data_IF_022349555501
#
_entry.id   IF_022349555501
#
_cell.length_a   1.000
_cell.length_b   1.000
_cell.length_c   1.000
_cell.angle_alpha   90.00
_cell.angle_beta   90.00
_cell.angle_gamma   90.00
#
_symmetry.space_group_name_H-M   'P 1'
#
loop_
_entity.id
_entity.type
_entity.pdbx_description
1 polymer ?
#
# COMPACT_ATOMS: atom_id res chain seq x y z
N UNK A 1 -19.06 60.51 -71.23
CA UNK A 1 -18.08 61.36 -70.04
C UNK A 1 -18.69 59.89 -69.36
N UNK A 2 -17.62 58.64 -68.99
CA UNK A 2 -17.70 57.43 -68.39
C UNK A 2 -16.84 57.03 -67.18
N UNK A 3 -17.68 57.07 -65.45
CA UNK A 3 -16.90 56.45 -64.59
C UNK A 3 -16.85 55.09 -64.37
N UNK A 4 -15.34 54.69 -64.48
CA UNK A 4 -14.72 53.68 -64.21
C UNK A 4 -14.89 53.10 -62.57
N UNK A 5 -15.76 52.21 -62.20
CA UNK A 5 -15.37 51.87 -60.51
C UNK A 5 -14.71 50.94 -60.46
N UNK A 6 -13.52 50.66 -60.14
CA UNK A 6 -12.60 50.18 -60.06
C UNK A 6 -13.08 49.35 -58.54
N UNK A 7 -13.36 48.07 -58.03
CA UNK A 7 -13.11 47.26 -57.26
C UNK A 7 -12.64 46.87 -56.47
N UNK A 8 -11.99 47.18 -55.26
CA UNK A 8 -10.80 46.51 -54.48
C UNK A 8 -11.41 45.52 -53.84
N UNK A 9 -10.91 43.94 -54.59
CA UNK A 9 -11.10 42.58 -53.37
C UNK A 9 -10.12 42.92 -52.52
N UNK A 10 -10.61 42.84 -50.74
CA UNK A 10 -9.33 42.65 -49.58
C UNK A 10 -9.30 41.06 -49.54
N UNK A 11 -9.13 40.13 -49.83
CA UNK A 11 -8.52 38.83 -49.23
C UNK A 11 -8.35 38.98 -48.11
N UNK A 12 -9.09 38.99 -46.98
CA UNK A 12 -8.99 38.11 -45.73
C UNK A 12 -8.34 37.04 -45.63
N UNK A 13 -7.01 37.25 -45.17
CA UNK A 13 -5.92 35.53 -45.21
C UNK A 13 -6.63 35.32 -43.61
N UNK A 14 -7.50 34.53 -43.10
CA UNK A 14 -7.60 33.71 -41.90
C UNK A 14 -6.18 33.14 -41.68
N UNK A 15 -5.49 33.42 -40.48
CA UNK A 15 -4.53 32.58 -40.13
C UNK A 15 -4.79 31.40 -38.96
N UNK A 16 -5.49 30.27 -39.18
CA UNK A 16 -6.04 29.46 -38.42
C UNK A 16 -4.44 29.29 -37.72
N UNK A 17 -4.23 29.85 -36.20
CA UNK A 17 -3.29 28.87 -35.44
C UNK A 17 -3.87 27.87 -34.86
N UNK A 18 -2.92 26.14 -35.63
CA UNK A 18 -3.42 25.08 -34.84
C UNK A 18 -2.58 25.46 -33.63
N UNK A 19 -3.16 25.66 -32.53
CA UNK A 19 -2.48 24.72 -31.28
C UNK A 19 -2.67 23.65 -31.20
N UNK A 20 -1.38 23.02 -31.29
CA UNK A 20 -0.61 21.67 -31.23
C UNK A 20 -0.94 21.53 -29.75
N UNK A 21 -1.95 20.74 -29.13
CA UNK A 21 -2.14 20.27 -27.58
C UNK A 21 -1.56 18.87 -27.92
N UNK A 22 -0.24 19.41 -26.85
CA UNK A 22 0.88 18.44 -27.15
C UNK A 22 0.04 17.18 -25.52
N UNK A 23 0.29 15.90 -26.93
CA UNK A 23 -0.39 15.07 -25.59
C UNK A 23 0.97 14.80 -24.38
N UNK A 24 0.15 15.16 -23.28
CA UNK A 24 1.22 14.84 -22.79
C UNK A 24 1.37 12.95 -21.95
N UNK A 25 2.85 12.86 -22.53
CA UNK A 25 2.83 11.59 -22.32
C UNK A 25 3.32 10.93 -21.01
N UNK A 26 1.84 10.28 -20.68
CA UNK A 26 2.08 9.50 -19.29
C UNK A 26 2.69 8.80 -18.92
N UNK A 27 3.82 9.15 -18.18
CA UNK A 27 5.08 8.27 -17.96
C UNK A 27 4.34 7.36 -16.62
N UNK A 28 4.90 5.79 -17.23
CA UNK A 28 3.81 4.71 -16.67
C UNK A 28 5.13 4.70 -14.99
N UNK A 29 4.58 4.38 -14.33
CA UNK A 29 5.48 4.55 -12.84
C UNK A 29 6.04 2.93 -12.61
N UNK A 30 5.00 1.95 -13.28
CA UNK A 30 5.25 0.54 -13.16
C UNK A 30 6.69 -0.04 -13.20
N UNK A 31 7.26 -0.29 -12.43
CA UNK A 31 8.72 -0.88 -11.97
C UNK A 31 8.94 -1.10 -10.76
N UNK A 32 10.45 -1.65 -10.64
CA UNK A 32 10.99 -1.86 -9.65
C UNK A 32 11.66 -0.29 -8.92
N UNK A 33 11.66 -0.01 -7.81
CA UNK A 33 12.49 1.64 -7.39
C UNK A 33 13.19 1.42 -6.03
N UNK A 34 14.62 1.63 -6.15
CA UNK A 34 14.99 2.23 -5.47
C UNK A 34 15.32 3.23 -4.45
N UNK A 35 14.96 3.39 -3.70
CA UNK A 35 15.30 4.85 -2.98
C UNK A 35 15.86 4.75 -1.71
N UNK A 36 15.89 6.10 -1.36
CA UNK A 36 16.15 6.67 0.35
C UNK A 36 15.86 7.94 0.68
N UNK A 37 15.44 7.60 2.14
CA UNK A 37 14.86 8.89 2.68
C UNK A 37 16.14 9.40 3.76
N UNK A 38 16.45 10.42 3.32
CA UNK A 38 17.25 12.00 4.16
C UNK A 38 16.80 12.49 5.22
N UNK A 39 16.64 11.49 6.16
CA UNK A 39 16.28 12.08 8.03
C UNK A 39 17.38 12.59 8.64
N UNK A 40 17.35 13.61 9.50
CA UNK A 40 18.37 14.38 10.13
C UNK A 40 18.94 13.30 10.92
N UNK A 41 20.50 13.24 10.72
CA UNK A 41 21.35 12.30 11.65
C UNK A 41 20.82 10.65 10.70
N UNK A 42 19.70 10.40 9.80
CA UNK A 42 19.47 8.91 9.27
C UNK A 42 19.38 8.62 8.05
N UNK A 43 19.86 8.00 7.44
CA UNK A 43 19.27 7.60 5.82
C UNK A 43 19.02 6.23 6.30
N UNK A 44 17.73 5.95 5.74
CA UNK A 44 16.26 5.07 5.68
C UNK A 44 16.69 4.58 4.20
N UNK A 45 17.45 3.42 3.25
CA UNK A 45 17.10 2.76 2.14
C UNK A 45 15.81 2.19 2.63
N UNK A 46 15.21 2.46 0.95
CA UNK A 46 13.67 1.30 0.82
C UNK A 46 13.18 1.15 -0.41
N UNK A 47 12.87 0.11 -1.17
CA UNK A 47 11.74 -0.57 -2.21
C UNK A 47 10.91 -0.30 -2.25
N UNK A 48 10.48 0.33 -3.54
CA UNK A 48 9.07 0.30 -3.91
C UNK A 48 8.47 -0.38 -5.33
N UNK A 49 7.69 -1.52 -5.40
CA UNK A 49 7.27 -1.66 -6.87
C UNK A 49 5.73 -1.21 -6.93
N UNK A 50 5.77 -0.60 -8.80
CA UNK A 50 4.77 -0.26 -8.81
C UNK A 50 4.24 -1.28 -9.95
N UNK A 51 3.12 -1.39 -10.20
CA UNK A 51 2.53 -2.67 -11.31
C UNK A 51 1.16 -1.99 -11.97
N UNK A 52 0.64 -2.13 -13.04
CA UNK A 52 -0.70 -1.85 -13.80
C UNK A 52 -1.67 -3.35 -12.90
N UNK A 53 -2.30 -2.62 -12.35
CA UNK A 53 -3.63 -3.69 -11.93
C UNK A 53 -4.60 -3.63 -13.00
N UNK A 54 -5.04 -4.65 -12.55
CA UNK A 54 -6.32 -5.14 -13.60
C UNK A 54 -7.25 -4.27 -13.87
N UNK A 55 -8.19 -3.51 -13.02
CA UNK A 55 -9.48 -2.51 -12.64
C UNK A 55 -8.58 -0.93 -13.39
N UNK A 56 -7.25 -1.08 -14.12
CA UNK A 56 -6.65 -0.10 -14.65
C UNK A 56 -6.12 0.99 -13.49
N UNK A 57 -5.76 1.16 -12.70
CA UNK A 57 -5.39 1.80 -11.96
C UNK A 57 -3.70 0.91 -11.46
N UNK A 58 -3.04 1.19 -10.31
CA UNK A 58 -1.88 0.66 -9.72
C UNK A 58 -2.12 0.30 -8.60
N UNK A 59 -0.93 -1.35 -8.45
CA UNK A 59 -1.46 -2.11 -6.64
C UNK A 59 0.52 -1.60 -6.86
N UNK A 60 0.67 -1.73 -5.41
CA UNK A 60 2.05 -2.06 -4.85
C UNK A 60 2.73 -2.38 -4.37
N UNK A 61 3.90 -2.22 -3.47
CA UNK A 61 4.34 -2.72 -2.38
C UNK A 61 5.73 -1.97 -1.79
N UNK A 62 6.19 -1.63 -0.82
CA UNK A 62 6.80 -0.73 -0.36
C UNK A 62 7.58 -2.44 0.62
N UNK A 63 9.34 -2.08 0.68
CA UNK A 63 10.48 -2.82 1.86
C UNK A 63 11.18 -1.99 2.32
N UNK A 64 11.17 -2.52 2.98
CA UNK A 64 12.13 -1.56 4.11
C UNK A 64 13.25 -2.52 4.63
N UNK A 65 14.69 -2.80 4.22
CA UNK A 65 15.20 -4.12 4.73
C UNK A 65 15.61 -4.10 5.85
N UNK A 66 15.94 -2.47 6.48
CA UNK A 66 16.84 -2.28 7.59
C UNK A 66 15.30 -2.55 9.17
N UNK A 67 14.48 -2.82 8.24
CA UNK A 67 13.55 -2.80 9.39
C UNK A 67 12.96 -4.58 8.95
N UNK A 68 13.55 -5.28 8.21
CA UNK A 68 12.91 -6.77 7.81
C UNK A 68 11.58 -6.39 7.66
N UNK A 69 11.22 -5.39 6.73
CA UNK A 69 9.88 -5.35 5.88
C UNK A 69 10.20 -5.91 4.89
N UNK A 70 9.34 -6.70 4.36
CA UNK A 70 9.47 -7.08 2.37
C UNK A 70 8.07 -6.65 2.17
N UNK A 71 7.67 -6.17 0.97
CA UNK A 71 6.29 -5.89 0.22
C UNK A 71 5.38 -5.77 0.66
N UNK A 72 5.12 -4.72 1.84
CA UNK A 72 3.94 -4.21 2.21
C UNK A 72 2.95 -3.08 1.51
N UNK A 73 2.12 -3.81 1.20
CA UNK A 73 1.07 -3.53 0.20
C UNK A 73 1.03 -1.64 0.62
N UNK A 74 0.90 -1.12 -0.66
CA UNK A 74 0.17 0.26 -0.64
C UNK A 74 -1.19 0.13 -0.91
N UNK A 75 -1.35 1.11 0.47
CA UNK A 75 -3.41 1.16 0.55
C UNK A 75 -3.78 2.09 -0.57
N UNK A 76 -3.29 3.09 -1.17
CA UNK A 76 -3.18 4.13 -2.15
C UNK A 76 -2.33 4.71 -3.24
N UNK A 77 -2.53 4.76 -4.36
CA UNK A 77 -1.47 4.92 -5.64
C UNK A 77 -2.52 6.06 -6.00
N UNK A 78 -1.86 7.02 -6.76
CA UNK A 78 -2.83 7.87 -8.07
C UNK A 78 -1.45 8.71 -8.58
N UNK A 79 -1.42 8.86 -9.95
CA UNK A 79 -1.00 9.57 -11.18
C UNK A 79 -1.61 10.50 -11.37
N UNK A 80 -1.21 11.83 -11.28
CA UNK A 80 -1.77 12.80 -11.81
C UNK A 80 -0.52 13.96 -12.65
N UNK A 81 -0.33 13.30 -14.31
CA UNK A 81 0.36 13.88 -14.87
C UNK A 81 1.95 12.79 -14.88
N UNK A 82 2.58 13.87 -14.00
CA UNK A 82 3.81 13.08 -13.37
C UNK A 82 4.11 13.58 -11.94
N UNK A 83 3.04 13.50 -11.23
CA UNK A 83 3.33 13.69 -10.14
C UNK A 83 2.36 12.60 -9.30
N UNK A 84 3.38 11.49 -8.61
CA UNK A 84 2.96 10.66 -7.94
C UNK A 84 2.59 10.65 -6.24
N UNK A 85 1.57 9.86 -5.89
CA UNK A 85 1.57 9.85 -4.37
C UNK A 85 0.86 8.06 -4.30
N UNK A 86 1.38 8.15 -3.35
CA UNK A 86 1.68 6.28 -2.61
C UNK A 86 1.57 6.79 -1.19
N UNK A 87 0.92 5.59 -0.64
CA UNK A 87 1.16 5.41 1.26
C UNK A 87 0.87 4.37 1.36
N UNK A 88 1.61 3.50 2.22
CA UNK A 88 1.32 2.19 2.91
C UNK A 88 0.41 2.53 4.62
N UNK A 89 1.02 3.80 5.14
CA UNK A 89 -0.41 4.37 5.97
C UNK A 89 -1.17 5.71 5.80
N UNK A 90 -1.65 5.74 5.98
CA UNK A 90 -3.16 7.04 5.91
C UNK A 90 -2.65 8.25 6.37
N UNK A 91 -1.72 7.98 7.29
CA UNK A 91 -1.04 9.59 8.02
C UNK A 91 0.58 9.64 7.38
N UNK A 92 0.90 9.11 6.50
CA UNK A 92 2.24 8.89 5.68
C UNK A 92 2.17 8.69 4.36
N UNK A 93 1.37 9.79 3.97
CA UNK A 93 1.74 9.83 2.15
C UNK A 93 3.25 10.47 1.72
N UNK A 94 3.71 9.38 0.85
CA UNK A 94 4.55 9.82 -0.12
C UNK A 94 4.20 10.74 -1.73
N UNK A 95 4.72 11.81 -1.64
CA UNK A 95 4.47 12.35 -2.78
C UNK A 95 5.79 12.88 -4.02
N UNK A 96 6.20 12.45 -4.59
CA UNK A 96 7.09 13.07 -5.91
C UNK A 96 5.94 13.19 -7.37
N UNK A 97 7.31 13.49 -8.07
CA UNK A 97 7.75 13.74 -9.97
C UNK A 97 8.53 12.42 -10.28
N UNK A 98 8.07 11.75 -11.50
CA UNK A 98 8.78 11.24 -12.30
C UNK A 98 9.40 12.29 -12.99
N UNK A 99 11.02 11.79 -13.17
CA UNK A 99 11.05 12.66 -14.38
C UNK A 99 11.17 12.36 -16.00
N UNK A 100 11.40 13.21 -16.07
CA UNK A 100 11.09 13.04 -18.11
C UNK A 100 11.29 11.50 -18.96
N UNK A 101 12.39 11.18 -18.71
CA UNK A 101 12.48 10.00 -18.80
C UNK A 101 12.23 8.49 -18.17
N UNK A 102 11.25 9.05 -17.25
CA UNK A 102 10.73 7.93 -16.26
C UNK A 102 11.52 7.24 -15.42
N UNK A 103 13.20 7.42 -15.42
CA UNK A 103 13.87 6.65 -14.73
C UNK A 103 14.38 7.10 -13.21
N UNK A 104 13.47 8.19 -12.55
CA UNK A 104 13.82 8.99 -11.30
C UNK A 104 12.34 9.35 -10.52
N UNK A 105 12.17 9.61 -9.36
CA UNK A 105 10.90 9.48 -8.52
C UNK A 105 12.21 10.78 -7.49
N UNK A 106 11.56 12.25 -7.38
CA UNK A 106 11.87 13.03 -6.30
C UNK A 106 10.62 13.20 -5.53
N UNK A 107 10.73 13.75 -4.40
CA UNK A 107 9.58 14.25 -3.64
C UNK A 107 9.81 14.10 -2.11
N UNK A 108 9.30 14.77 -1.25
CA UNK A 108 8.57 15.10 0.14
C UNK A 108 8.13 13.57 0.74
N UNK A 109 8.44 12.98 1.64
CA UNK A 109 7.95 12.03 3.01
C UNK A 109 7.49 13.00 4.12
N UNK A 110 6.16 13.21 4.24
CA UNK A 110 5.60 13.94 5.98
C UNK A 110 6.11 13.11 7.04
N UNK A 111 7.15 13.10 7.89
CA UNK A 111 7.32 12.35 8.96
C UNK A 111 7.02 13.24 10.35
N UNK A 112 5.91 13.09 10.63
CA UNK A 112 6.02 13.63 12.30
C UNK A 112 5.71 15.13 12.06
N UNK A 113 5.47 15.61 10.82
CA UNK A 113 4.96 17.15 10.30
C UNK A 113 6.01 17.35 10.02
N UNK A 114 7.26 17.07 10.09
CA UNK A 114 8.15 17.52 8.79
C UNK A 114 8.71 16.82 7.55
N UNK A 115 8.70 17.82 6.56
CA UNK A 115 9.20 16.91 5.44
C UNK A 115 10.50 16.68 5.21
N UNK A 116 10.65 15.22 5.11
CA UNK A 116 12.13 14.27 4.68
C UNK A 116 12.37 14.00 2.77
N UNK A 117 13.14 15.00 2.67
CA UNK A 117 13.14 14.36 1.25
C UNK A 117 13.51 13.38 0.68
N UNK A 118 13.41 12.41 -0.24
CA UNK A 118 13.35 11.13 -1.05
C UNK A 118 13.50 11.30 -2.80
N UNK A 119 14.12 10.36 -3.09
CA UNK A 119 15.23 9.80 -3.97
C UNK A 119 14.86 8.65 -4.41
N UNK A 120 14.12 8.49 -5.72
CA UNK A 120 14.02 7.05 -5.98
C UNK A 120 14.50 7.13 -7.35
N UNK A 121 14.91 5.62 -7.72
CA UNK A 121 15.85 5.09 -8.97
C UNK A 121 15.05 3.87 -9.17
N UNK A 122 14.52 4.12 -10.55
CA UNK A 122 13.82 3.17 -11.28
C UNK A 122 15.27 1.72 -11.88
N UNK A 123 15.18 0.52 -10.95
CA UNK A 123 16.20 -0.55 -11.18
C UNK A 123 15.73 -1.71 -12.04
N UNK A 124 14.72 -1.52 -12.33
CA UNK A 124 14.18 -3.07 -13.25
C UNK A 124 12.64 -2.98 -13.39
N UNK A 125 12.39 -4.30 -13.67
CA UNK A 125 10.51 -4.75 -13.62
C UNK A 125 10.36 -4.70 -12.11
N UNK A 126 8.44 -4.68 -12.01
CA UNK A 126 8.44 -4.96 -10.51
C UNK A 126 8.26 -6.38 -10.14
N UNK A 127 8.34 -6.38 -9.25
CA UNK A 127 8.74 -7.52 -8.46
C UNK A 127 7.43 -8.34 -7.33
N UNK A 128 6.55 -7.04 -7.81
CA UNK A 128 4.92 -7.39 -6.87
C UNK A 128 4.65 -8.65 -6.97
N UNK A 129 4.61 -9.33 -5.89
CA UNK A 129 4.17 -10.82 -5.79
C UNK A 129 2.73 -11.21 -5.39
N UNK A 130 1.99 -12.31 -6.45
CA UNK A 130 0.35 -11.97 -5.77
C UNK A 130 0.54 -12.16 -3.72
N UNK A 131 -0.61 -11.75 -3.33
CA UNK A 131 -1.07 -12.28 -2.31
C UNK A 131 -1.08 -13.95 -2.35
N UNK A 132 -0.62 -14.70 -1.18
CA UNK A 132 -0.20 -16.35 -0.77
C UNK A 132 -1.22 -16.23 -1.17
N UNK A 133 -1.61 -17.36 -1.31
CA UNK A 133 -3.72 -18.24 -1.37
C UNK A 133 -3.28 -19.13 0.07
N UNK A 134 -4.52 -18.42 0.47
CA UNK A 134 -4.99 -18.96 2.34
C UNK A 134 -6.05 -20.08 1.67
N UNK A 135 -5.83 -21.05 2.21
CA UNK A 135 -6.92 -22.74 2.41
C UNK A 135 -8.25 -22.15 2.90
N UNK A 136 -9.66 -22.35 2.79
CA UNK A 136 -10.85 -21.71 3.64
C UNK A 136 -10.54 -22.80 4.99
N UNK A 137 -10.82 -21.40 5.91
CA UNK A 137 -10.84 -21.60 7.07
C UNK A 137 -12.67 -21.68 7.81
N UNK A 138 -12.49 -22.46 8.95
CA UNK A 138 -14.23 -22.65 9.06
C UNK A 138 -14.45 -21.75 9.60
N UNK A 139 -15.90 -21.11 9.38
CA UNK A 139 -16.80 -20.04 9.93
C UNK A 139 -16.84 -19.41 10.83
N UNK A 140 -16.37 -20.57 12.40
CA UNK A 140 -16.49 -20.22 13.79
C UNK A 140 -15.06 -19.07 13.82
N UNK A 141 -13.73 -19.50 12.36
CA UNK A 141 -13.00 -18.01 12.57
C UNK A 141 -13.00 -16.89 12.21
N UNK A 142 -14.07 -16.84 11.03
CA UNK A 142 -14.32 -16.25 10.13
C UNK A 142 -14.77 -14.56 10.80
N UNK A 143 -14.77 -13.55 10.55
CA UNK A 143 -15.57 -12.28 11.10
C UNK A 143 -13.91 -11.43 11.80
N UNK A 144 -14.07 -10.99 12.53
CA UNK A 144 -13.27 -9.49 13.25
C UNK A 144 -12.98 -9.63 14.40
N UNK A 145 -11.87 -9.61 14.88
CA UNK A 145 -11.30 -9.90 16.15
C UNK A 145 -10.54 -8.62 16.64
N UNK A 146 -10.67 -8.70 17.69
CA UNK A 146 -9.49 -7.33 18.45
C UNK A 146 -9.02 -7.71 19.68
N UNK A 147 -7.29 -7.58 19.06
CA UNK A 147 -6.53 -7.37 20.62
C UNK A 147 -5.74 -6.54 21.17
N UNK A 148 -5.09 -6.18 21.87
CA UNK A 148 -3.84 -6.00 22.27
C UNK A 148 -2.38 -6.20 22.45
N UNK A 149 -1.51 -6.03 21.53
CA UNK A 149 -0.03 -6.79 21.80
C UNK A 149 0.52 -5.30 22.54
N UNK A 150 1.54 -5.54 23.84
CA UNK A 150 2.51 -5.42 24.86
C UNK A 150 3.60 -5.51 23.77
N UNK A 151 4.05 -4.13 23.27
CA UNK A 151 5.51 -4.23 22.59
C UNK A 151 6.03 -2.74 22.70
N UNK A 152 7.61 -3.55 23.56
CA UNK A 152 8.15 -2.66 23.81
C UNK A 152 7.81 -1.49 25.27
N UNK A 153 6.62 -2.09 26.08
CA UNK A 153 6.08 -1.28 27.03
C UNK A 153 4.62 -0.38 26.42
N UNK A 154 4.89 -0.85 25.28
CA UNK A 154 3.82 0.07 24.70
C UNK A 154 2.21 -0.42 24.03
N UNK A 155 1.58 -0.34 24.63
CA UNK A 155 -0.35 -0.94 23.72
C UNK A 155 0.02 -0.77 22.32
N UNK A 156 -0.16 -1.58 21.83
CA UNK A 156 -0.66 -1.24 19.98
C UNK A 156 -2.05 -1.94 19.84
N UNK A 157 -2.90 -1.67 19.62
CA UNK A 157 -4.75 -2.17 19.31
C UNK A 157 -4.60 -2.36 17.94
N UNK A 158 -4.80 -4.06 17.69
CA UNK A 158 -5.13 -5.03 16.87
C UNK A 158 -6.38 -4.91 16.43
N UNK A 159 -6.46 -5.37 15.40
CA UNK A 159 -7.98 -5.66 14.86
C UNK A 159 -7.42 -6.78 13.17
N UNK A 160 -7.82 -7.89 13.97
CA UNK A 160 -7.94 -9.31 12.67
C UNK A 160 -9.07 -9.38 12.37
N UNK A 161 -8.65 -9.29 10.75
CA UNK A 161 -9.94 -9.73 10.08
C UNK A 161 -9.90 -10.76 8.89
N UNK A 162 -10.68 -11.99 9.23
CA UNK A 162 -10.67 -12.73 8.47
C UNK A 162 -11.81 -13.57 7.69
N UNK A 163 -11.52 -13.46 6.73
CA UNK A 163 -12.82 -13.47 5.65
C UNK A 163 -13.10 -15.38 4.58
N UNK A 164 -13.38 -16.08 4.52
CA UNK A 164 -14.04 -16.93 3.35
C UNK A 164 -14.20 -16.05 1.89
N UNK A 165 -13.83 -16.68 0.53
CA UNK A 165 -13.87 -15.86 -0.56
C UNK A 165 -15.08 -17.04 -1.31
N UNK A 166 -15.53 -16.68 -2.74
CA UNK A 166 -16.73 -17.59 -3.20
C UNK A 166 -15.47 -18.37 -3.72
N UNK A 167 -14.58 -18.24 -4.17
CA UNK A 167 -13.52 -19.64 -5.00
C UNK A 167 -12.57 -20.38 -4.10
N UNK A 168 -13.06 -20.45 -3.05
CA UNK A 168 -12.83 -21.06 -1.56
C UNK A 168 -11.36 -20.78 -1.20
N UNK A 169 -10.50 -20.26 -1.04
CA UNK A 169 -9.81 -19.50 -0.67
C UNK A 169 -10.61 -18.27 0.65
N UNK A 170 -9.02 -18.35 1.91
CA UNK A 170 -9.76 -17.31 2.44
C UNK A 170 -8.65 -16.20 2.52
N UNK A 171 -9.45 -15.27 3.40
CA UNK A 171 -8.32 -13.58 3.14
C UNK A 171 -7.75 -13.71 4.65
N UNK A 172 -6.68 -12.93 4.89
CA UNK A 172 -6.56 -12.44 6.60
C UNK A 172 -5.88 -11.00 6.60
N UNK A 173 -6.08 -10.24 7.19
CA UNK A 173 -5.22 -9.25 7.34
C UNK A 173 -5.17 -8.42 8.70
N UNK A 174 -4.50 -7.85 9.61
CA UNK A 174 -4.27 -7.68 11.01
C UNK A 174 -3.63 -5.67 10.64
N UNK A 175 -4.99 -5.14 11.15
CA UNK A 175 -4.71 -3.51 11.36
C UNK A 175 -4.44 -3.54 12.85
N UNK A 176 -2.83 -2.36 12.59
CA UNK A 176 -2.59 -1.54 13.91
C UNK A 176 -3.38 -0.31 13.75
N UNK A 177 -4.55 -0.07 15.28
CA UNK A 177 -4.84 1.11 14.77
C UNK A 177 -3.74 2.41 15.12
N UNK A 178 -2.58 1.80 15.93
CA UNK A 178 -2.01 2.93 16.74
C UNK A 178 -0.71 3.29 15.92
N UNK A 179 -0.53 2.47 14.59
CA UNK A 179 -0.05 3.24 13.55
C UNK A 179 -0.38 3.41 12.51
N UNK A 180 -0.83 4.56 12.46
CA UNK A 180 -1.75 4.95 11.40
C UNK A 180 -2.77 4.28 10.34
N UNK A 181 -2.94 3.14 11.42
CA UNK A 181 -4.24 2.21 10.25
C UNK A 181 -3.59 0.93 9.44
N UNK A 182 -1.88 0.97 9.76
CA UNK A 182 -1.31 0.04 8.85
C UNK A 182 -1.92 -1.23 8.89
N UNK A 183 -1.91 -1.63 7.43
CA UNK A 183 -2.30 -2.94 7.03
C UNK A 183 -1.72 -3.97 6.42
N UNK A 184 -1.40 -5.06 7.35
CA UNK A 184 -0.78 -6.05 7.30
C UNK A 184 -1.32 -6.94 6.79
N UNK A 185 -0.45 -7.68 5.51
CA UNK A 185 -1.65 -9.13 5.51
C UNK A 185 -0.95 -10.90 5.86
N UNK A 186 -1.97 -10.88 5.84
CA UNK A 186 -1.25 -12.31 6.99
C UNK A 186 -1.71 -13.39 6.38
N UNK A 187 -1.23 -15.18 6.44
CA UNK A 187 -1.76 -16.22 5.69
C UNK A 187 -2.17 -17.13 7.43
N UNK A 188 -3.09 -17.78 7.15
CA UNK A 188 -3.68 -18.81 7.69
C UNK A 188 -3.52 -19.85 8.12
N UNK A 189 -3.22 -20.56 8.70
CA UNK A 189 -3.41 -22.03 8.95
C UNK A 189 -4.43 -22.37 10.00
N UNK A 190 -5.15 -23.35 9.34
CA UNK A 190 -6.22 -23.62 10.96
C UNK A 190 -6.43 -25.43 10.82
N UNK A 191 -6.21 -25.84 12.07
CA UNK A 191 -6.20 -27.57 12.41
C UNK A 191 -7.13 -27.46 13.52
N UNK A 192 -8.19 -28.13 13.55
CA UNK A 192 -9.26 -28.49 14.51
C UNK A 192 -9.74 -26.61 15.01
N UNK A 193 -8.79 -26.67 16.44
CA UNK A 193 -9.17 -25.43 17.62
C UNK A 193 -7.44 -24.38 17.02
N UNK A 194 -6.63 -25.53 16.63
CA UNK A 194 -5.50 -24.40 16.66
C UNK A 194 -5.39 -23.71 15.42
N UNK A 195 -4.56 -22.28 15.16
CA UNK A 195 -4.77 -21.44 14.81
C UNK A 195 -3.50 -21.02 14.56
N UNK A 196 -2.71 -20.58 13.59
CA UNK A 196 -1.51 -20.30 13.36
C UNK A 196 -1.61 -18.73 11.75
N UNK A 197 -1.01 -18.16 12.22
CA UNK A 197 -0.90 -16.26 11.39
C UNK A 197 0.57 -16.34 11.16
N UNK A 198 1.03 -16.53 9.83
CA UNK A 198 1.97 -15.67 9.80
C UNK A 198 2.38 -14.34 9.04
N UNK A 199 2.71 -13.19 9.56
CA UNK A 199 2.92 -12.03 9.16
C UNK A 199 3.55 -11.92 8.15
N UNK A 200 3.40 -12.17 6.69
CA UNK A 200 3.99 -12.67 5.64
C UNK A 200 5.15 -11.45 5.16
N UNK A 201 4.48 -9.88 5.66
CA UNK A 201 5.45 -8.67 5.21
C UNK A 201 6.88 -8.33 5.99
N UNK A 202 6.61 -9.59 7.32
CA UNK A 202 7.58 -8.82 8.58
C UNK A 202 8.08 -10.34 8.87
N UNK A 203 9.32 -10.32 8.52
CA UNK A 203 9.69 -11.34 8.59
C UNK A 203 9.86 -12.01 10.24
N UNK A 204 9.99 -13.02 10.09
CA UNK A 204 10.11 -13.76 11.49
C UNK A 204 8.79 -13.59 12.35
N UNK A 205 7.60 -12.79 12.02
CA UNK A 205 6.44 -12.43 12.82
C UNK A 205 5.75 -13.23 12.40
N UNK A 206 4.65 -14.25 13.57
CA UNK A 206 3.25 -15.02 13.46
C UNK A 206 3.05 -14.76 14.71
N UNK A 207 1.66 -15.96 14.68
CA UNK A 207 1.01 -15.89 15.77
C UNK A 207 0.64 -17.07 15.99
N UNK A 208 0.58 -18.57 17.18
CA UNK A 208 0.22 -19.67 17.31
C UNK A 208 -1.16 -19.40 18.32
N UNK A 209 -2.19 -20.05 18.47
CA UNK A 209 -3.03 -19.93 19.44
C UNK A 209 -4.35 -21.05 19.09
N UNK A 210 -5.18 -20.67 20.07
CA UNK A 210 -6.16 -22.03 20.09
C UNK A 210 -7.65 -21.50 20.48
N UNK A 211 -8.55 -21.31 19.34
CA UNK A 211 -9.71 -20.62 18.99
C UNK A 211 -10.47 -22.23 20.54
N UNK A 212 -10.97 -21.11 20.88
CA UNK A 212 -12.45 -21.55 22.30
C UNK A 212 -13.43 -22.03 21.76
N UNK A 213 -13.87 -23.29 22.23
CA UNK A 213 -15.16 -24.05 21.79
C UNK A 213 -16.63 -22.81 21.41
N UNK A 214 -16.61 -21.70 22.27
CA UNK A 214 -17.42 -20.98 22.23
C UNK A 214 -17.57 -19.82 20.92
N UNK A 215 -15.96 -19.66 19.95
CA UNK A 215 -15.57 -19.16 19.00
C UNK A 215 -15.77 -17.50 19.51
N UNK A 216 -15.39 -17.20 20.68
CA UNK A 216 -15.13 -15.84 20.78
C UNK A 216 -13.76 -14.92 21.30
N UNK A 217 -13.45 -16.25 21.70
CA UNK A 217 -11.60 -16.26 21.88
C UNK A 217 -10.26 -17.07 21.24
N UNK A 218 -9.56 -16.57 20.71
CA UNK A 218 -8.22 -17.12 19.77
C UNK A 218 -7.22 -16.49 20.99
N UNK A 219 -6.79 -17.49 21.89
CA UNK A 219 -5.50 -17.14 22.63
C UNK A 219 -4.22 -17.89 22.11
N UNK A 220 -3.14 -17.16 22.55
CA UNK A 220 -1.73 -18.20 21.68
C UNK A 220 -0.52 -16.87 22.32
N UNK A 221 0.40 -17.34 21.37
CA UNK A 221 1.75 -16.28 21.40
C UNK A 221 2.00 -15.68 20.27
N UNK A 222 2.01 -14.83 20.27
CA UNK A 222 3.13 -13.84 19.29
C UNK A 222 4.61 -14.12 19.36
N UNK A 223 5.20 -13.94 17.86
CA UNK A 223 6.72 -14.25 18.14
C UNK A 223 7.09 -13.37 17.01
N UNK A 224 7.86 -12.77 17.43
CA UNK A 224 8.89 -11.67 16.01
C UNK A 224 10.23 -11.77 16.59
N UNK A 225 10.98 -12.03 15.98
CA UNK A 225 12.55 -12.09 16.01
C UNK A 225 13.36 -12.95 17.36
N UNK A 226 12.81 -13.76 17.83
CA UNK A 226 12.87 -14.83 18.68
C UNK A 226 12.50 -14.66 20.07
N UNK A 227 11.34 -12.85 19.86
CA UNK A 227 11.18 -12.52 21.14
C UNK A 227 9.22 -13.53 20.97
N UNK A 228 8.47 -13.08 22.57
CA UNK A 228 7.34 -13.36 22.37
C UNK A 228 6.88 -13.24 23.49
N UNK A 229 5.55 -12.74 22.89
CA UNK A 229 4.59 -12.30 23.93
C UNK A 229 3.34 -13.13 24.05
N UNK A 230 2.26 -12.78 25.33
CA UNK A 230 1.07 -13.57 24.93
C UNK A 230 0.04 -12.53 23.93
N UNK A 231 -0.82 -12.66 22.83
CA UNK A 231 -1.82 -12.62 22.69
C UNK A 231 -3.15 -12.94 22.80
N UNK A 232 -4.04 -12.18 23.15
CA UNK A 232 -5.73 -13.14 22.75
C UNK A 232 -6.40 -11.83 22.12
N UNK A 233 -7.05 -12.79 21.26
CA UNK A 233 -7.97 -11.97 19.85
C UNK A 233 -9.20 -12.47 20.64
N UNK A 234 -10.12 -11.24 20.83
CA UNK A 234 -11.34 -11.25 20.94
C UNK A 234 -12.50 -11.26 19.56
N UNK A 235 -13.25 -12.07 19.72
CA UNK A 235 -14.68 -11.60 18.76
C UNK A 235 -15.07 -10.09 18.74
N UNK A 236 -14.99 -9.53 17.90
CA UNK A 236 -16.07 -7.99 17.88
C UNK A 236 -17.27 -8.33 18.01
N UNK A 237 -17.83 -7.81 18.94
CA UNK A 237 -19.67 -7.51 19.11
C UNK A 237 -20.39 -7.54 17.66
N UNK A 238 -21.54 -8.45 17.35
CA UNK A 238 -21.79 -8.14 16.11
C UNK A 238 -22.48 -6.56 16.53
N UNK A 239 -22.15 -5.80 15.21
CA UNK A 239 -22.95 -4.46 15.58
C UNK A 239 -21.90 -3.36 16.14
N UNK A 240 -20.65 -3.22 16.19
CA UNK A 240 -19.95 -2.32 16.82
C UNK A 240 -19.06 -1.94 15.61
N UNK A 241 -19.80 -1.37 14.78
CA UNK A 241 -19.53 -0.37 13.06
C UNK A 241 -19.22 1.02 13.73
N UNK A 242 -17.69 1.45 14.08
CA UNK A 242 -17.93 3.23 14.31
C UNK A 242 -17.16 3.44 12.87
#
# INVERSE_FOLDING_TARGET
>A
MQLSHRTVLIAAFCLVSASSLGAQTIVDPSGHWQGELQAPGMSIAFEVDFARSANGGYAGAVSIPSQKLKGLPLTRISLDGRTIAFEARADQPLTGTLSDDGKSISGDFLMMGSSVPFMMTRSGESRLEAPPKIARITSALEGEWHATLEADGMPLRLVLTLANRADGSATGRVVNLDEGGLEIPLTVAQNGASVKLDFVVIAGASFAGTLNSAATELAGTYTQNERTAPLTFRRAAAGARQ
#
